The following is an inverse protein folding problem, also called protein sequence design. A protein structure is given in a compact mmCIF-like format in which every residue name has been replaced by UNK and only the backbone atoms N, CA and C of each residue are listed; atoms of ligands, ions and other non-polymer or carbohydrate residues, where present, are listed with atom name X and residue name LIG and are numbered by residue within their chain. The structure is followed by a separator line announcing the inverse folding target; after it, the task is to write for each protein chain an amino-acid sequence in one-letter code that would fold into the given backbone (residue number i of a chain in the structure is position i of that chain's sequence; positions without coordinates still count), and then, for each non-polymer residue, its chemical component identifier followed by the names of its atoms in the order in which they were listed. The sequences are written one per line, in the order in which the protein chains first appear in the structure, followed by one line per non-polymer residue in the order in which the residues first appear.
data_IF_335310540522
#
_entry.id   IF_335310540522
#
_cell.length_a   1.000
_cell.length_b   1.000
_cell.length_c   1.000
_cell.angle_alpha   90.00
_cell.angle_beta   90.00
_cell.angle_gamma   90.00
#
_symmetry.space_group_name_H-M   'P 1'
#
loop_
_entity.id
_entity.type
_entity.pdbx_description
1 polymer ?
#
# COMPACT_ATOMS: atom_id res chain seq x y z
N UNK A 1 -11.07 3.17 23.79
CA UNK A 1 -11.91 3.35 22.54
C UNK A 1 -12.10 1.70 21.91
N UNK A 2 -13.29 1.63 21.63
CA UNK A 2 -13.93 -0.04 21.55
C UNK A 2 -13.02 -0.54 20.04
N UNK A 3 -12.55 0.46 18.77
CA UNK A 3 -11.89 0.00 17.92
C UNK A 3 -10.86 1.21 17.34
N UNK A 4 -9.87 0.39 16.88
CA UNK A 4 -8.48 1.12 16.49
C UNK A 4 -8.62 0.91 14.40
N UNK A 5 -8.20 1.65 13.67
CA UNK A 5 -7.94 1.78 12.71
C UNK A 5 -6.34 2.35 12.32
N UNK A 6 -5.42 1.29 12.00
CA UNK A 6 -3.86 1.42 11.63
C UNK A 6 -4.05 2.72 10.30
N UNK A 7 -3.41 3.28 10.36
CA UNK A 7 -2.93 4.53 9.07
C UNK A 7 -1.95 3.66 8.49
N UNK A 8 -1.38 2.43 8.38
CA UNK A 8 -0.27 1.82 8.15
C UNK A 8 -0.83 0.38 7.32
N UNK A 9 -0.05 -0.17 6.29
CA UNK A 9 -0.41 -1.33 6.11
C UNK A 9 0.23 -2.13 7.86
N UNK A 10 -1.41 -3.18 7.82
CA UNK A 10 -1.08 -4.28 8.75
C UNK A 10 0.00 -5.40 8.68
N UNK A 11 0.97 -5.62 10.39
CA UNK A 11 1.26 -6.62 9.83
C UNK A 11 0.93 -7.86 10.36
N UNK A 12 0.06 -7.85 10.46
CA UNK A 12 -1.02 -9.33 11.02
C UNK A 12 -2.38 -9.24 9.93
N UNK A 13 -3.09 -10.23 10.29
CA UNK A 13 -4.05 -10.58 9.68
C UNK A 13 -5.45 -9.50 9.86
N UNK A 14 -5.21 -8.41 10.38
CA UNK A 14 -6.37 -6.87 9.95
C UNK A 14 -7.08 -7.16 9.05
N UNK A 15 -8.35 -7.16 8.79
CA UNK A 15 -9.07 -6.32 8.13
C UNK A 15 -8.59 -5.01 7.16
N UNK A 16 -8.22 -5.67 5.76
CA UNK A 16 -7.73 -4.05 5.52
C UNK A 16 -8.52 -3.36 4.35
N UNK A 17 -9.18 -2.12 4.76
CA UNK A 17 -10.09 -1.49 3.88
C UNK A 17 -9.45 -0.43 2.96
N UNK A 18 -10.10 -0.39 1.78
CA UNK A 18 -9.97 0.84 1.20
C UNK A 18 -11.30 1.45 0.69
N UNK A 19 -11.24 3.04 0.81
CA UNK A 19 -12.59 3.53 0.50
C UNK A 19 -12.84 3.56 -0.79
N UNK A 20 -14.06 3.20 -1.55
CA UNK A 20 -14.26 3.62 -2.68
C UNK A 20 -14.14 2.07 -3.36
N UNK A 21 -13.51 1.05 -2.91
CA UNK A 21 -13.07 -0.30 -3.35
C UNK A 21 -13.79 -1.54 -2.21
N UNK A 22 -13.49 -1.53 -0.98
CA UNK A 22 -14.41 -2.94 -0.17
C UNK A 22 -14.43 -2.27 0.97
N UNK A 23 -14.92 -0.84 1.28
CA UNK A 23 -15.55 -0.46 2.62
C UNK A 23 -16.69 -0.94 2.78
N UNK A 24 -17.55 -1.61 2.19
CA UNK A 24 -18.75 -2.52 2.47
C UNK A 24 -18.63 -3.97 2.71
N UNK A 25 -17.20 -4.56 2.66
CA UNK A 25 -16.79 -5.81 3.66
C UNK A 25 -17.01 -5.73 5.07
N UNK A 26 -16.44 -4.56 5.88
CA UNK A 26 -16.44 -4.19 7.29
C UNK A 26 -17.53 -4.49 7.73
N UNK A 27 -18.28 -5.45 8.72
CA UNK A 27 -19.27 -5.46 9.40
C UNK A 27 -19.15 -4.86 10.44
N UNK A 28 -18.31 -4.08 11.18
CA UNK A 28 -18.21 -3.95 12.71
C UNK A 28 -18.02 -4.77 13.81
N UNK A 29 -17.44 -5.94 13.20
CA UNK A 29 -16.97 -7.20 14.09
C UNK A 29 -15.68 -7.07 14.70
N UNK A 30 -14.92 -6.60 13.36
CA UNK A 30 -13.41 -6.17 13.89
C UNK A 30 -13.04 -4.89 14.78
N UNK A 31 -12.01 -5.26 16.11
CA UNK A 31 -12.05 -3.91 16.97
C UNK A 31 -10.58 -3.12 15.99
N UNK A 32 -9.76 -4.15 15.53
CA UNK A 32 -8.50 -3.52 14.35
C UNK A 32 -8.48 -3.86 12.71
N UNK A 33 -8.69 -2.49 12.05
CA UNK A 33 -8.14 -2.78 10.50
C UNK A 33 -7.51 -1.71 10.27
N UNK A 34 -6.86 -2.05 9.10
CA UNK A 34 -5.94 -1.17 8.27
C UNK A 34 -6.55 -0.58 7.40
N UNK A 35 -6.29 0.73 7.21
CA UNK A 35 -6.26 1.66 5.95
C UNK A 35 -5.43 1.80 5.19
N UNK A 36 -4.92 0.78 5.06
CA UNK A 36 -3.92 0.11 4.24
C UNK A 36 -2.61 1.35 3.86
N UNK A 37 -2.23 1.39 2.53
CA UNK A 37 -0.96 2.47 2.52
C UNK A 37 -1.73 3.81 1.84
N UNK A 38 -0.86 4.78 1.49
CA UNK A 38 -0.75 5.70 0.38
C UNK A 38 -0.89 5.00 -0.75
N UNK A 39 -0.07 4.38 -0.96
CA UNK A 39 0.06 3.73 -2.57
C UNK A 39 -1.32 2.76 -2.52
N UNK A 40 -1.71 2.16 -1.95
CA UNK A 40 -2.53 0.76 -1.87
C UNK A 40 -3.55 2.17 -2.31
N UNK A 41 -3.70 2.86 -1.78
CA UNK A 41 -5.61 3.80 -2.01
C UNK A 41 -5.05 4.35 -2.91
N UNK A 42 -3.83 4.78 -3.53
CA UNK A 42 -4.01 5.54 -4.93
C UNK A 42 -3.94 4.73 -5.94
N UNK A 43 -3.97 3.65 -5.85
CA UNK A 43 -3.60 2.70 -7.20
C UNK A 43 -4.89 2.11 -6.92
N UNK A 44 -5.22 1.27 -6.41
CA UNK A 44 -6.49 0.47 -5.79
C UNK A 44 -7.97 0.59 -6.91
N UNK A 45 -8.48 2.24 -6.71
CA UNK A 45 -9.43 2.37 -7.26
C UNK A 45 -9.81 2.39 -8.96
N UNK A 46 -8.68 2.63 -9.29
CA UNK A 46 -8.13 2.82 -10.44
C UNK A 46 -8.06 1.26 -11.29
N UNK A 47 -7.36 0.06 -10.28
CA UNK A 47 -7.02 -0.97 -10.58
C UNK A 47 -8.69 -1.78 -10.79
N UNK A 48 -9.64 -1.39 -9.91
CA UNK A 48 -11.03 -2.00 -9.98
C UNK A 48 -11.54 -1.43 -11.01
N UNK A 49 -11.71 -0.06 -11.04
CA UNK A 49 -12.70 0.47 -12.08
C UNK A 49 -12.07 -0.34 -13.77
N UNK A 50 -11.01 -0.85 -13.99
CA UNK A 50 -9.75 -1.36 -14.98
C UNK A 50 -10.56 -2.64 -15.14
N UNK A 51 -10.20 -3.48 -13.97
CA UNK A 51 -10.81 -4.78 -13.60
C UNK A 51 -12.18 -5.08 -14.14
N UNK A 52 -13.22 -4.39 -13.55
CA UNK A 52 -14.65 -4.11 -13.31
C UNK A 52 -14.92 -4.37 -15.42
N UNK A 53 -14.60 -3.40 -16.01
CA UNK A 53 -14.67 -3.47 -17.33
C UNK A 53 -14.00 -4.47 -18.13
N UNK A 54 -12.85 -4.82 -18.02
CA UNK A 54 -11.60 -5.34 -18.99
C UNK A 54 -10.96 -6.25 -18.80
N UNK A 55 -11.04 -6.74 -17.20
CA UNK A 55 -10.47 -8.08 -16.48
C UNK A 55 -9.14 -8.36 -17.10
N UNK A 56 -8.04 -7.68 -16.01
CA UNK A 56 -6.82 -7.48 -16.00
C UNK A 56 -6.20 -9.03 -16.33
N UNK A 57 -5.53 -9.23 -16.55
CA UNK A 57 -4.71 -10.69 -17.04
C UNK A 57 -3.16 -10.91 -16.03
N UNK A 58 -2.32 -9.59 -16.26
CA UNK A 58 -1.23 -9.65 -15.41
C UNK A 58 -0.78 -7.95 -15.36
N UNK A 59 -0.60 -7.35 -13.66
CA UNK A 59 -0.04 -6.35 -13.96
C UNK A 59 1.25 -5.83 -13.09
N UNK A 60 2.01 -5.10 -13.44
CA UNK A 60 3.48 -4.00 -12.51
C UNK A 60 3.15 -3.01 -12.85
N UNK A 61 3.26 -2.71 -12.04
CA UNK A 61 3.14 -0.93 -11.19
C UNK A 61 4.60 -0.42 -10.44
N UNK A 62 4.92 1.05 -10.99
CA UNK A 62 6.01 1.50 -10.19
C UNK A 62 4.99 2.94 -9.72
N UNK A 63 5.49 3.29 -9.03
CA UNK A 63 5.02 4.53 -8.20
C UNK A 63 6.17 5.62 -8.10
N UNK A 64 6.23 6.59 -8.47
CA UNK A 64 7.08 7.65 -7.95
C UNK A 64 6.94 8.39 -6.91
N UNK A 65 7.61 8.00 -5.90
CA UNK A 65 7.04 8.41 -4.38
C UNK A 65 7.79 9.94 -4.12
N UNK A 66 7.16 10.88 -3.23
CA UNK A 66 7.88 12.27 -2.63
C UNK A 66 8.98 11.50 -1.72
N UNK A 67 9.57 12.26 -1.25
CA UNK A 67 10.75 11.68 -0.59
C UNK A 67 9.58 11.38 1.07
N UNK A 68 9.89 10.38 1.67
CA UNK A 68 9.05 10.72 3.09
C UNK A 68 9.93 10.73 4.41
N UNK A 69 9.57 10.53 5.76
CA UNK A 69 10.07 11.07 6.92
C UNK A 69 11.21 9.70 6.90
N UNK A 70 10.89 8.40 7.04
CA UNK A 70 11.62 7.44 7.08
C UNK A 70 13.43 7.74 6.09
N UNK A 71 13.33 8.32 5.29
CA UNK A 71 14.66 9.05 4.47
C UNK A 71 15.85 9.97 5.03
N UNK A 72 16.89 9.51 4.73
CA UNK A 72 17.67 10.25 5.71
C UNK A 72 18.01 11.81 4.74
N UNK A 73 18.30 12.93 5.05
CA UNK A 73 18.86 14.13 4.69
C UNK A 73 19.93 14.30 3.92
N UNK A 74 21.08 13.24 4.24
CA UNK A 74 22.02 13.43 4.21
C UNK A 74 22.89 11.62 4.62
N UNK A 75 23.58 11.50 3.70
CA UNK A 75 24.03 9.68 3.70
C UNK A 75 24.64 9.07 4.92
N UNK A 76 23.84 8.41 5.12
CA UNK A 76 23.25 7.89 6.70
C UNK A 76 23.34 6.14 6.93
N UNK A 77 23.40 5.60 8.01
CA UNK A 77 23.10 4.28 7.90
C UNK A 77 21.56 4.11 7.92
N UNK A 78 21.50 2.85 6.99
CA UNK A 78 20.04 2.72 7.28
C UNK A 78 20.03 1.16 7.44
N UNK A 79 19.29 0.55 8.54
CA UNK A 79 19.46 -1.05 9.19
C UNK A 79 18.86 -2.01 8.11
N UNK A 80 17.73 -1.86 7.36
CA UNK A 80 16.96 -2.46 6.86
C UNK A 80 16.74 -2.03 5.21
N UNK A 81 17.39 -1.09 4.61
CA UNK A 81 17.01 -0.60 3.41
C UNK A 81 18.80 0.10 2.84
N UNK A 82 19.07 -0.17 3.09
CA UNK A 82 20.67 1.20 2.43
C UNK A 82 20.53 1.76 1.39
N UNK A 83 19.98 2.17 0.42
CA UNK A 83 19.15 2.42 -0.56
C UNK A 83 18.79 3.78 -0.05
N UNK A 84 18.20 3.62 0.84
CA UNK A 84 16.90 4.85 1.61
C UNK A 84 17.77 5.21 2.85
N UNK A 85 19.17 5.08 2.96
CA UNK A 85 19.70 6.08 3.88
C UNK A 85 20.61 6.81 3.17
N UNK A 86 20.65 6.94 1.49
CA UNK A 86 21.25 7.84 0.58
C UNK A 86 20.26 8.92 1.03
N UNK A 87 21.42 10.07 0.87
CA UNK A 87 20.80 11.56 0.55
C UNK A 87 19.55 11.78 -0.44
N UNK A 88 17.92 11.84 0.40
CA UNK A 88 16.96 11.80 -0.26
C UNK A 88 16.74 13.06 -1.30
N UNK A 89 17.24 14.09 -0.67
CA UNK A 89 16.21 15.28 -1.89
C UNK A 89 17.40 15.27 -3.07
N UNK A 90 18.60 14.36 -3.03
CA UNK A 90 19.64 14.34 -4.30
C UNK A 90 19.29 13.30 -4.96
N UNK A 91 18.80 12.11 -4.72
CA UNK A 91 18.70 10.98 -5.38
C UNK A 91 17.77 10.51 -5.91
N UNK A 92 17.38 9.76 -7.20
CA UNK A 92 16.40 8.45 -7.46
C UNK A 92 17.04 7.53 -6.38
N UNK A 93 15.85 7.27 -5.58
CA UNK A 93 15.88 5.77 -4.52
C UNK A 93 15.27 4.89 -5.19
N UNK A 94 15.22 4.02 -5.79
CA UNK A 94 14.51 2.38 -5.93
C UNK A 94 14.42 2.17 -4.70
N UNK A 95 13.19 1.57 -4.30
CA UNK A 95 12.85 1.16 -3.28
C UNK A 95 11.36 -0.49 -3.98
N UNK A 96 11.85 -1.16 -2.95
CA UNK A 96 10.31 -2.12 -3.07
C UNK A 96 9.01 -1.48 -2.28
N UNK A 97 8.00 -2.08 -2.60
CA UNK A 97 6.75 -1.64 -2.32
C UNK A 97 5.84 -2.69 -2.38
N UNK A 98 5.19 -3.09 -1.17
CA UNK A 98 4.07 -3.77 -0.97
C UNK A 98 2.74 -3.86 -1.56
N UNK A 99 2.46 -2.71 -1.95
CA UNK A 99 1.00 -1.80 -2.06
C UNK A 99 0.42 -2.75 -3.48
N UNK A 100 1.03 -3.72 -4.66
CA UNK A 100 0.36 -4.13 -5.25
C UNK A 100 -0.08 -5.55 -5.01
N UNK A 101 0.54 -5.96 -3.84
CA UNK A 101 0.00 -7.21 -3.32
C UNK A 101 -1.00 -6.87 -2.33
N UNK A 102 -1.16 -6.06 -1.66
CA UNK A 102 -1.81 -4.75 -0.95
C UNK A 102 -3.33 -5.07 -1.86
N UNK A 103 -3.33 -4.71 -2.52
CA UNK A 103 -4.23 -4.22 -3.95
C UNK A 103 -5.36 -5.71 -3.90
N UNK A 104 -4.48 -6.97 -3.97
CA UNK A 104 -5.43 -8.39 -4.20
C UNK A 104 -5.74 -8.81 -2.84
N UNK A 105 -5.47 -8.03 -1.86
CA UNK A 105 -6.00 -7.77 -0.75
C UNK A 105 -7.27 -7.27 -0.33
N UNK A 106 -7.39 -6.32 -1.09
CA UNK A 106 -8.88 -5.31 -1.62
C UNK A 106 -9.75 -5.81 -2.39
N UNK A 107 -9.12 -6.78 -3.62
CA UNK A 107 -9.73 -6.70 -4.62
C UNK A 107 -9.14 -8.32 -5.08
N UNK A 108 -9.91 -9.31 -4.62
CA UNK A 108 -9.18 -10.79 -4.20
C UNK A 108 -9.25 -11.42 -6.05
N UNK A 109 -9.76 -10.98 -6.81
CA UNK A 109 -10.00 -11.33 -7.73
C UNK A 109 -8.70 -11.46 -8.91
N UNK A 110 -7.41 -10.29 -8.53
CA UNK A 110 -6.65 -9.87 -9.00
C UNK A 110 -5.41 -10.63 -8.48
N UNK A 111 -6.10 -11.65 -7.22
CA UNK A 111 -4.43 -12.63 -6.46
C UNK A 111 -4.51 -13.42 -7.56
N UNK A 112 -2.58 -13.45 -7.86
CA UNK A 112 -1.98 -14.44 -8.45
C UNK A 112 -1.58 -13.03 -10.01
N UNK A 113 -2.78 -12.32 -10.37
CA UNK A 113 -2.65 -11.45 -11.88
C UNK A 113 -1.26 -9.99 -11.31
#
# INVERSE_FOLDING_TARGET
APKVIYSAPAKDDSQTIVMGVNQGEYDGSEDFISCASCTTNGLAPMVKAIHDEFDIQEALMTTVHAMTATQAVVDSSSRKDWRGGRAASGNIIPSSTGAAKAVTKVIPELKGK
#
